data_IF_540156453702
#
_entry.id   IF_540156453702
#
_cell.length_a   1.000
_cell.length_b   1.000
_cell.length_c   1.000
_cell.angle_alpha   90.00
_cell.angle_beta   90.00
_cell.angle_gamma   90.00
#
_symmetry.space_group_name_H-M   'P 1'
#
loop_
_entity.id
_entity.type
_entity.pdbx_description
1 polymer ?
#
# COMPACT_ATOMS: atom_id res chain seq x y z
N UNK A 1 33.85 30.95 -74.44
CA UNK A 1 34.46 31.17 -73.21
C UNK A 1 33.84 30.71 -72.09
N UNK A 2 33.35 29.82 -71.68
CA UNK A 2 33.52 29.23 -70.57
C UNK A 2 34.48 30.60 -69.58
N UNK A 3 33.77 30.79 -68.11
CA UNK A 3 33.79 29.41 -67.22
C UNK A 3 32.57 29.21 -66.12
N UNK A 4 32.34 28.41 -66.08
CA UNK A 4 31.58 27.60 -64.46
C UNK A 4 32.11 28.45 -63.57
N UNK A 5 30.64 28.53 -62.48
CA UNK A 5 31.32 28.40 -60.86
C UNK A 5 30.04 27.79 -60.15
N UNK A 6 30.48 26.00 -60.18
CA UNK A 6 30.28 25.42 -59.10
C UNK A 6 29.61 25.86 -58.06
N UNK A 7 28.95 26.69 -56.82
CA UNK A 7 28.92 26.80 -55.64
C UNK A 7 27.86 27.28 -55.42
N UNK A 8 26.72 26.34 -56.15
CA UNK A 8 24.95 26.16 -55.60
C UNK A 8 25.29 24.40 -55.35
N UNK A 9 26.19 23.84 -53.82
CA UNK A 9 26.01 22.65 -52.99
C UNK A 9 26.69 22.07 -52.06
N UNK A 10 26.22 22.81 -51.17
CA UNK A 10 27.27 22.64 -49.81
C UNK A 10 26.43 23.21 -48.80
N UNK A 11 25.33 23.61 -48.18
CA UNK A 11 25.09 24.53 -47.40
C UNK A 11 23.70 23.77 -46.94
N UNK A 12 23.24 22.52 -47.68
CA UNK A 12 21.98 21.61 -47.00
C UNK A 12 22.10 20.55 -46.62
N UNK A 13 22.81 20.15 -46.22
CA UNK A 13 23.51 18.73 -45.20
C UNK A 13 23.72 18.86 -43.32
N UNK A 14 23.55 20.06 -43.06
CA UNK A 14 23.93 20.30 -41.77
C UNK A 14 22.38 20.91 -41.02
N UNK A 15 20.95 20.46 -41.52
CA UNK A 15 20.04 21.08 -40.83
C UNK A 15 19.60 19.79 -40.49
N UNK A 16 19.65 18.59 -39.99
CA UNK A 16 18.81 17.40 -40.16
C UNK A 16 19.22 17.11 -38.64
N UNK A 17 19.66 16.92 -37.57
CA UNK A 17 20.16 16.15 -36.51
C UNK A 17 19.94 16.62 -35.30
N UNK A 18 18.71 17.39 -34.83
CA UNK A 18 18.59 17.27 -33.27
C UNK A 18 16.91 17.52 -33.16
N UNK A 19 16.86 16.07 -33.70
CA UNK A 19 15.41 15.27 -32.89
C UNK A 19 15.80 14.57 -31.71
N UNK A 20 15.85 16.00 -30.47
CA UNK A 20 15.36 15.68 -29.15
C UNK A 20 14.44 14.32 -28.93
N UNK A 21 14.78 13.57 -28.81
CA UNK A 21 13.88 11.78 -28.35
C UNK A 21 13.33 12.97 -27.09
N UNK A 22 11.76 13.13 -27.76
CA UNK A 22 11.01 13.22 -26.64
C UNK A 22 10.44 11.64 -26.00
N UNK A 23 11.14 10.91 -25.65
CA UNK A 23 10.50 9.66 -24.77
C UNK A 23 9.40 10.26 -24.24
N UNK A 24 8.15 10.39 -24.65
CA UNK A 24 7.24 10.61 -23.60
C UNK A 24 7.27 9.61 -22.88
N UNK A 25 7.92 9.20 -21.74
CA UNK A 25 7.44 8.14 -20.99
C UNK A 25 6.32 8.72 -20.43
N UNK A 26 5.06 7.85 -20.95
CA UNK A 26 3.94 7.76 -20.60
C UNK A 26 4.04 7.36 -19.24
N UNK A 27 3.66 8.17 -18.24
CA UNK A 27 3.08 8.18 -16.79
C UNK A 27 2.46 7.38 -17.18
N UNK A 28 1.66 6.06 -17.18
CA UNK A 28 0.83 5.05 -17.10
C UNK A 28 -0.15 5.68 -15.97
N UNK A 29 -0.88 6.71 -15.82
CA UNK A 29 -1.61 7.12 -14.79
C UNK A 29 -1.78 5.62 -13.50
N UNK A 30 -1.13 5.70 -12.74
CA UNK A 30 -0.90 4.46 -12.05
C UNK A 30 -2.54 4.32 -10.76
N UNK A 31 -3.24 3.32 -11.72
CA UNK A 31 -4.93 3.38 -11.24
C UNK A 31 -4.78 3.60 -9.69
N UNK A 32 -5.17 4.45 -9.09
CA UNK A 32 -5.57 4.41 -7.53
C UNK A 32 -5.96 2.82 -7.23
N UNK A 33 -5.18 2.20 -6.33
CA UNK A 33 -5.67 0.91 -6.00
C UNK A 33 -7.17 1.04 -5.20
N UNK A 34 -8.43 0.60 -5.92
CA UNK A 34 -9.44 0.44 -4.92
C UNK A 34 -9.32 -0.70 -3.84
N UNK A 35 -8.64 -0.20 -2.72
CA UNK A 35 -8.77 -1.20 -1.63
C UNK A 35 -10.20 -1.15 -0.67
N UNK A 36 -11.11 -0.16 -1.10
CA UNK A 36 -12.30 -0.23 -0.45
C UNK A 36 -13.13 -1.82 0.10
N UNK A 37 -13.99 -2.03 0.77
CA UNK A 37 -14.64 -3.17 0.51
C UNK A 37 -14.49 -4.27 1.93
N UNK A 38 -14.66 -5.60 1.57
CA UNK A 38 -14.45 -6.39 2.64
C UNK A 38 -13.24 -7.28 2.69
N UNK A 39 -12.19 -7.39 3.97
CA UNK A 39 -11.41 -8.44 3.77
C UNK A 39 -11.49 -9.36 4.91
N UNK A 40 -10.91 -10.80 4.71
CA UNK A 40 -10.49 -11.88 5.86
C UNK A 40 -9.72 -11.99 5.82
N UNK A 41 -9.01 -12.78 7.20
CA UNK A 41 -7.51 -13.66 7.35
C UNK A 41 -7.78 -13.86 8.92
N UNK A 42 -6.02 -13.50 9.40
CA UNK A 42 -5.67 -14.06 10.44
C UNK A 42 -4.97 -12.64 11.22
N UNK A 43 -4.94 -12.90 12.17
CA UNK A 43 -4.86 -11.90 13.43
C UNK A 43 -3.48 -12.87 14.13
N UNK A 44 -2.30 -12.61 14.52
CA UNK A 44 -1.71 -13.34 15.29
C UNK A 44 -0.26 -12.57 15.75
N UNK A 45 0.40 -13.16 16.90
CA UNK A 45 1.66 -12.60 17.89
C UNK A 45 2.71 -12.91 16.87
N UNK A 46 3.93 -12.06 16.43
CA UNK A 46 4.89 -12.26 16.18
C UNK A 46 6.10 -12.10 17.38
N UNK A 47 7.08 -12.47 17.44
CA UNK A 47 8.55 -11.87 18.02
C UNK A 47 9.30 -12.13 17.20
N UNK A 48 9.72 -11.07 16.97
CA UNK A 48 11.22 -11.15 15.62
C UNK A 48 12.16 -11.94 16.59
N UNK A 49 12.63 -11.80 18.05
CA UNK A 49 13.54 -12.39 18.59
C UNK A 49 13.61 -13.63 18.22
N UNK A 50 12.63 -14.04 18.18
CA UNK A 50 12.24 -15.94 17.54
C UNK A 50 11.50 -16.14 16.27
N UNK A 51 11.83 -15.54 15.49
CA UNK A 51 11.97 -15.71 13.92
C UNK A 51 11.42 -16.92 13.42
N UNK A 52 12.21 -18.22 14.09
CA UNK A 52 11.78 -19.55 13.71
C UNK A 52 10.65 -19.86 14.16
N UNK A 53 9.94 -19.27 15.15
CA UNK A 53 8.54 -19.86 15.58
C UNK A 53 7.48 -19.27 14.89
N UNK A 54 6.52 -20.35 14.94
CA UNK A 54 5.29 -20.07 14.03
C UNK A 54 4.31 -18.83 14.78
N UNK A 55 4.14 -17.80 13.88
CA UNK A 55 3.43 -16.88 14.71
C UNK A 55 1.82 -17.20 15.43
N UNK A 56 1.97 -17.22 16.46
CA UNK A 56 1.19 -17.78 17.39
C UNK A 56 -0.30 -16.77 17.18
N UNK A 57 -1.62 -17.68 16.40
CA UNK A 57 -2.86 -16.94 16.04
C UNK A 57 -3.41 -16.71 17.45
N UNK A 58 -3.72 -14.99 17.63
CA UNK A 58 -4.66 -14.79 18.55
C UNK A 58 -6.39 -15.54 18.40
N UNK A 59 -6.72 -15.37 17.15
CA UNK A 59 -7.84 -15.11 16.53
C UNK A 59 -7.63 -15.79 15.73
N UNK A 60 -8.99 -16.62 15.24
CA UNK A 60 -8.92 -17.52 13.95
C UNK A 60 -9.48 -17.12 12.96
N UNK A 61 -10.02 -15.95 13.07
CA UNK A 61 -10.86 -15.03 11.97
C UNK A 61 -10.73 -14.03 12.43
N UNK A 62 -10.07 -13.01 11.38
CA UNK A 62 -10.57 -11.48 11.16
C UNK A 62 -11.03 -11.10 10.51
N UNK A 63 -12.11 -10.94 10.70
CA UNK A 63 -13.26 -9.91 9.24
C UNK A 63 -12.60 -8.59 9.73
N UNK A 64 -11.98 -7.60 8.13
CA UNK A 64 -11.93 -6.12 8.23
C UNK A 64 -13.03 -5.71 6.90
N UNK A 65 -13.39 -4.22 7.58
CA UNK A 65 -14.25 -3.53 6.27
C UNK A 65 -13.38 -2.15 5.96
N UNK A 66 -12.77 -1.87 4.83
CA UNK A 66 -12.02 -0.46 4.17
C UNK A 66 -13.15 0.10 4.10
N UNK A 67 -13.13 1.91 4.53
CA UNK A 67 -14.16 2.62 3.87
C UNK A 67 -13.30 3.64 3.64
N UNK A 68 -13.51 4.82 2.75
CA UNK A 68 -12.74 6.02 2.29
C UNK A 68 -14.07 7.60 2.79
N UNK A 69 -14.02 7.51 3.48
CA UNK A 69 -14.50 8.96 4.38
C UNK A 69 -14.31 10.06 4.31
N UNK A 70 -15.21 11.04 4.26
CA UNK A 70 -14.38 12.43 4.45
C UNK A 70 -12.88 12.58 4.13
N UNK A 71 -11.94 12.07 2.95
CA UNK A 71 -10.86 12.23 3.18
C UNK A 71 -10.14 11.11 3.84
N UNK A 72 -10.35 10.36 4.57
CA UNK A 72 -9.79 9.71 6.01
C UNK A 72 -9.98 8.38 6.00
N UNK A 73 -9.39 7.15 5.64
CA UNK A 73 -9.76 5.28 5.42
C UNK A 73 -9.29 4.98 6.85
N UNK A 74 -10.97 4.39 7.12
CA UNK A 74 -11.46 3.56 8.41
C UNK A 74 -11.29 2.13 7.96
N UNK A 75 -10.96 1.65 8.91
CA UNK A 75 -10.72 0.06 9.13
C UNK A 75 -11.63 -0.51 9.95
N UNK A 76 -12.60 -1.21 9.51
CA UNK A 76 -14.03 -1.68 11.11
C UNK A 76 -13.03 -2.79 11.03
N UNK A 77 -12.51 -3.87 12.13
CA UNK A 77 -12.16 -5.02 12.47
C UNK A 77 -13.58 -5.64 13.25
N UNK A 78 -13.15 -6.69 12.89
CA UNK A 78 -14.54 -7.44 14.14
C UNK A 78 -13.62 -9.04 13.67
N UNK A 79 -14.33 -9.63 15.09
CA UNK A 79 -13.45 -11.46 15.07
C UNK A 79 -14.45 -11.92 16.44
N UNK A 80 -13.81 -13.14 16.59
CA UNK A 80 -13.83 -13.94 18.02
C UNK A 80 -12.83 -14.23 18.54
N UNK A 81 -12.12 -13.81 19.56
CA UNK A 81 -10.89 -14.30 20.34
C UNK A 81 -11.29 -14.42 22.17
N UNK A 82 -12.54 -15.31 21.88
CA UNK A 82 -12.89 -16.06 23.03
C UNK A 82 -13.80 -15.11 23.72
N UNK A 83 -14.16 -13.63 22.95
CA UNK A 83 -15.53 -12.70 23.49
C UNK A 83 -15.36 -12.03 21.93
N UNK A 84 -16.30 -11.72 21.36
CA UNK A 84 -16.87 -10.87 20.27
C UNK A 84 -16.21 -9.02 20.44
N UNK A 85 -15.48 -8.97 19.34
CA UNK A 85 -14.94 -7.48 19.22
C UNK A 85 -15.31 -6.64 18.19
N UNK A 86 -14.94 -5.69 18.01
CA UNK A 86 -15.09 -4.78 16.74
C UNK A 86 -14.64 -3.29 16.71
N UNK A 87 -14.09 -3.24 16.38
CA UNK A 87 -12.72 -1.76 16.22
C UNK A 87 -13.08 -1.36 15.17
N UNK A 88 -13.08 0.22 14.90
CA UNK A 88 -13.29 0.95 13.55
C UNK A 88 -12.18 1.78 14.06
N UNK A 89 -10.68 1.92 13.42
CA UNK A 89 -9.49 2.68 13.35
C UNK A 89 -9.73 4.01 12.47
N UNK A 90 -9.63 5.10 12.42
CA UNK A 90 -8.70 5.84 11.32
C UNK A 90 -7.34 5.43 11.02
N UNK A 91 -7.03 5.10 9.61
CA UNK A 91 -5.45 4.83 8.92
C UNK A 91 -5.25 6.09 8.23
N UNK A 92 -4.08 6.60 8.84
CA UNK A 92 -3.27 7.46 7.51
C UNK A 92 -2.98 6.83 6.30
N UNK A 93 -3.39 7.10 5.13
CA UNK A 93 -2.86 6.04 4.12
C UNK A 93 -2.19 6.70 3.11
N UNK A 94 -1.29 6.44 2.47
CA UNK A 94 -0.79 7.36 1.63
C UNK A 94 -0.54 6.40 -0.12
N UNK A 95 -0.67 6.76 -0.76
CA UNK A 95 -0.82 5.77 -2.03
C UNK A 95 0.88 5.83 -2.82
N UNK A 96 1.72 5.05 -2.95
CA UNK A 96 2.67 4.60 -3.62
C UNK A 96 2.52 3.50 -4.29
N UNK A 97 2.60 3.55 -5.78
CA UNK A 97 2.50 2.53 -6.92
C UNK A 97 0.72 2.17 -7.03
N UNK A 98 0.90 0.81 -7.10
CA UNK A 98 -0.57 0.05 -6.94
C UNK A 98 -0.56 -0.19 -5.40
N UNK A 99 0.24 0.29 -4.35
CA UNK A 99 -0.48 -0.04 -3.22
C UNK A 99 -0.95 1.18 -2.57
N UNK A 100 -1.93 1.48 -1.56
CA UNK A 100 -1.69 2.20 -0.11
C UNK A 100 -0.77 1.61 1.04
N UNK A 101 0.28 2.46 1.77
CA UNK A 101 0.27 2.35 2.72
C UNK A 101 -0.36 2.96 3.82
N UNK A 102 -0.41 2.29 4.77
CA UNK A 102 -1.01 3.18 6.21
C UNK A 102 -0.21 2.80 7.02
N UNK A 103 -0.33 4.02 8.35
CA UNK A 103 -0.12 3.81 9.73
C UNK A 103 -0.70 4.60 10.60
N UNK A 104 -0.80 4.10 11.72
CA UNK A 104 -1.74 4.48 12.59
C UNK A 104 -1.47 4.25 13.99
N UNK A 105 -1.63 5.03 15.13
CA UNK A 105 -2.10 4.89 16.16
C UNK A 105 -3.57 4.21 17.05
N UNK A 106 -3.94 3.37 17.85
CA UNK A 106 -5.20 3.08 18.37
C UNK A 106 -5.05 2.94 19.65
N UNK A 107 -5.70 3.72 20.98
CA UNK A 107 -6.11 2.74 21.76
C UNK A 107 -7.09 1.62 21.76
N UNK A 108 -7.25 0.52 22.01
CA UNK A 108 -8.25 -0.44 22.39
C UNK A 108 -8.67 -0.33 23.53
N UNK A 109 -7.68 0.25 24.92
CA UNK A 109 -8.36 -0.11 25.90
C UNK A 109 -7.57 -1.08 26.65
N UNK A 110 -7.32 -0.83 27.67
CA UNK A 110 -6.49 -1.82 28.71
C UNK A 110 -6.56 -3.30 28.74
N UNK A 111 -8.13 -3.98 28.65
CA UNK A 111 -8.66 -5.09 28.51
C UNK A 111 -7.98 -5.78 26.95
N UNK A 112 -7.86 -4.97 26.14
CA UNK A 112 -7.24 -5.47 24.74
C UNK A 112 -6.31 -5.15 24.82
N UNK A 113 -5.15 -5.04 25.12
CA UNK A 113 -3.64 -4.90 25.21
C UNK A 113 -3.44 -3.39 25.19
N UNK A 114 -4.39 -2.27 25.02
CA UNK A 114 -3.65 -1.00 25.04
C UNK A 114 -3.91 -0.50 23.81
N UNK A 115 -2.85 0.90 23.94
CA UNK A 115 -2.17 1.47 22.39
C UNK A 115 -1.48 0.40 22.04
N UNK A 116 -1.79 0.62 20.65
CA UNK A 116 -1.20 -0.20 19.61
C UNK A 116 -0.83 0.98 18.50
N UNK A 117 0.38 0.90 18.05
CA UNK A 117 1.29 1.38 16.97
C UNK A 117 1.20 0.75 16.08
N UNK A 118 1.40 0.94 14.09
CA UNK A 118 0.74 -0.15 13.61
C UNK A 118 0.96 0.56 12.29
N UNK A 119 1.72 -0.33 10.98
CA UNK A 119 1.80 -0.24 10.17
C UNK A 119 1.39 -0.87 9.09
N UNK A 120 0.65 -0.88 7.83
CA UNK A 120 0.17 -1.52 6.66
C UNK A 120 0.28 -1.45 4.90
N UNK A 121 0.08 -2.18 4.26
CA UNK A 121 -0.19 -2.14 3.28
C UNK A 121 -1.50 -3.30 2.46
N UNK A 122 -1.94 -2.00 1.35
CA UNK A 122 -2.89 -3.20 1.13
C UNK A 122 -2.82 -2.62 -0.55
N UNK A 123 -2.90 -3.95 -1.31
CA UNK A 123 -3.22 -3.55 -2.47
C UNK A 123 -4.33 -4.01 -2.89
N UNK A 124 -4.90 -4.46 -4.33
CA UNK A 124 -5.80 -4.41 -5.01
C UNK A 124 -6.58 -6.51 -4.23
N UNK A 125 -5.68 -6.90 -3.96
CA UNK A 125 -5.33 -8.48 -3.12
C UNK A 125 -4.97 -8.91 -2.13
N UNK A 126 -4.44 -7.68 -1.76
CA UNK A 126 -4.05 -8.31 -0.42
C UNK A 126 -4.66 -7.14 1.11
N UNK A 127 -4.58 -7.19 2.28
CA UNK A 127 -4.35 -5.89 3.17
C UNK A 127 -3.63 -6.65 4.47
N UNK A 128 -2.29 -6.36 4.74
CA UNK A 128 -1.17 -6.68 5.29
C UNK A 128 -1.03 -6.07 6.36
N UNK A 129 -0.57 -6.45 7.55
CA UNK A 129 -0.14 -5.38 8.54
C UNK A 129 0.97 -5.52 9.80
N UNK A 130 1.28 -5.05 10.12
CA UNK A 130 3.10 -5.02 11.72
C UNK A 130 2.20 -3.72 12.59
N UNK A 131 2.07 -4.63 13.72
CA UNK A 131 1.30 -3.66 14.44
C UNK A 131 2.60 -4.16 15.99
N UNK A 132 2.60 -3.29 17.30
CA UNK A 132 3.20 -3.10 18.16
C UNK A 132 2.39 -2.80 19.63
N UNK A 133 2.39 -3.26 20.80
CA UNK A 133 1.90 -2.17 21.69
C UNK A 133 2.66 -2.90 22.99
N UNK A 134 2.45 -2.23 24.36
CA UNK A 134 3.03 -2.49 25.21
C UNK A 134 3.63 -4.24 25.59
N UNK A 135 2.10 -5.13 25.16
CA UNK A 135 2.38 -6.88 25.21
C UNK A 135 2.78 -7.55 24.14
N UNK A 136 2.54 -7.25 23.06
CA UNK A 136 2.34 -7.93 21.92
C UNK A 136 3.27 -7.25 20.54
N UNK A 137 4.24 -8.02 20.00
CA UNK A 137 4.35 -7.19 18.58
C UNK A 137 3.58 -8.45 17.30
N UNK A 138 2.62 -7.86 16.28
CA UNK A 138 2.46 -9.34 15.55
C UNK A 138 1.94 -9.05 13.91
N UNK A 139 1.41 -9.64 13.20
CA UNK A 139 0.70 -8.80 12.02
C UNK A 139 -0.68 -9.45 12.18
N UNK A 140 -1.02 -8.50 10.75
CA UNK A 140 -2.33 -9.32 10.44
C UNK A 140 -1.70 -9.58 8.92
N UNK A 141 -2.81 -10.36 8.65
CA UNK A 141 -2.77 -10.80 6.87
C UNK A 141 -3.90 -11.13 6.59
N UNK A 142 -4.53 -9.93 5.42
CA UNK A 142 -5.82 -10.39 5.20
C UNK A 142 -6.18 -10.62 3.52
N UNK A 143 -6.98 -10.94 3.36
CA UNK A 143 -7.22 -11.04 1.98
C UNK A 143 -8.57 -10.64 1.23
N UNK A 144 -9.18 -10.23 -0.21
CA UNK A 144 -10.36 -10.17 -0.11
C UNK A 144 -11.32 -10.97 -0.18
N UNK A 145 -12.37 -10.84 0.74
CA UNK A 145 -13.25 -11.92 0.88
C UNK A 145 -14.18 -11.91 -0.88
N UNK A 146 -14.29 -13.50 -0.90
CA UNK A 146 -14.79 -13.90 -2.36
C UNK A 146 -16.15 -13.46 -2.55
#
# INVERSE_FOLDING_TARGET
MQKRSRLALLGFILALSVGLGQAQTARTSEQTPDIAGEWTGTWGVYNPARGSEPVKELCKRLDCKIVFKDGVWEATFEGDCGRPYKYTIKMEGRQIGKAVLFKGTTDLGEKDGGVFDWIGRATDKEFVGFFTSAFYTGVFNLSRTK
#
